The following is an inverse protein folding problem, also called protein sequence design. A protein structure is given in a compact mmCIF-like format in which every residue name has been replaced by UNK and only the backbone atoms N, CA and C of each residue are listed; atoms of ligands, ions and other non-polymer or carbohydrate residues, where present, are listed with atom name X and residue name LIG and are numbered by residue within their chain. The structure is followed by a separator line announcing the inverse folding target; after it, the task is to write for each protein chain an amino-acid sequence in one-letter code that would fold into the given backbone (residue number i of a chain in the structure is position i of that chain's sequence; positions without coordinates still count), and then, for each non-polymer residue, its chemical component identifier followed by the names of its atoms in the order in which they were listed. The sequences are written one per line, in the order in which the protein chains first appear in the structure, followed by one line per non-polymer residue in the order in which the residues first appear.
data_IF_909485191061
#
_entry.id   IF_909485191061
#
_cell.length_a   1.000
_cell.length_b   1.000
_cell.length_c   1.000
_cell.angle_alpha   90.00
_cell.angle_beta   90.00
_cell.angle_gamma   90.00
#
_symmetry.space_group_name_H-M   'P 1'
#
loop_
_entity.id
_entity.type
_entity.pdbx_description
1 polymer ?
#
# COMPACT_ATOMS: atom_id res chain seq x y z
N UNK A 1 14.49 -10.64 28.82
CA UNK A 1 14.52 -8.95 28.36
C UNK A 1 13.33 -8.70 28.25
N UNK A 2 12.16 -7.97 28.73
CA UNK A 2 11.30 -7.87 27.80
C UNK A 2 11.81 -6.14 27.27
N UNK A 3 12.26 -5.95 25.77
CA UNK A 3 12.62 -4.73 25.13
C UNK A 3 11.44 -3.60 25.47
N UNK A 4 11.07 -2.61 26.21
CA UNK A 4 10.24 -1.64 26.09
C UNK A 4 10.30 -1.04 24.44
N UNK A 5 9.69 -1.59 23.72
CA UNK A 5 9.61 -1.22 21.99
C UNK A 5 8.05 -0.48 22.16
N UNK A 6 7.94 0.24 21.34
CA UNK A 6 6.69 1.51 21.38
C UNK A 6 6.13 0.88 19.77
N UNK A 7 5.09 0.82 19.94
CA UNK A 7 4.27 -0.27 19.12
C UNK A 7 2.46 0.66 18.67
N UNK A 8 2.42 0.73 17.53
CA UNK A 8 1.13 0.94 16.99
C UNK A 8 0.78 0.10 16.08
N UNK A 9 -1.33 -0.16 16.65
CA UNK A 9 -1.62 -0.45 15.34
C UNK A 9 -2.89 0.05 14.72
N UNK A 10 -2.67 0.46 13.09
CA UNK A 10 -3.66 1.12 12.74
C UNK A 10 -4.00 0.17 12.11
N UNK A 11 -5.87 0.24 11.94
CA UNK A 11 -7.12 -0.24 11.18
C UNK A 11 -7.91 0.24 10.61
N UNK A 12 -7.92 0.21 9.42
CA UNK A 12 -9.26 0.23 8.50
C UNK A 12 -10.21 -0.41 7.78
N UNK A 13 -11.60 -0.32 7.86
CA UNK A 13 -12.80 -0.85 7.55
C UNK A 13 -12.29 -0.71 5.83
N UNK A 14 -12.50 -2.50 5.22
CA UNK A 14 -12.47 -2.16 3.73
C UNK A 14 -13.69 -3.15 3.61
N UNK A 15 -14.24 -2.98 2.49
CA UNK A 15 -15.13 -3.69 2.04
C UNK A 15 -14.14 -4.72 0.86
N UNK A 16 -15.41 -6.08 0.94
CA UNK A 16 -14.71 -7.44 0.22
C UNK A 16 -14.26 -6.92 -1.89
N UNK A 17 -13.51 -7.18 -1.99
CA UNK A 17 -12.43 -6.86 -3.51
C UNK A 17 -11.55 -6.56 -3.32
N UNK A 18 -11.72 -5.61 -4.30
CA UNK A 18 -10.05 -5.18 -4.61
C UNK A 18 -10.01 -3.98 -3.45
N UNK A 19 -9.18 -4.00 -2.80
CA UNK A 19 -8.59 -3.34 -1.47
C UNK A 19 -7.28 -2.51 -1.74
N UNK A 20 -6.81 -2.33 -2.96
CA UNK A 20 -5.54 -1.52 -3.35
C UNK A 20 -6.17 -0.19 -3.39
N UNK A 21 -6.54 0.60 -3.63
CA UNK A 21 -6.84 1.72 -2.99
C UNK A 21 -7.40 1.90 -1.38
N UNK A 22 -7.83 1.48 -0.64
CA UNK A 22 -8.06 1.39 0.92
C UNK A 22 -6.30 1.07 1.11
N UNK A 23 -5.37 0.31 0.57
CA UNK A 23 -3.95 -0.02 1.08
C UNK A 23 -3.17 1.08 0.93
N UNK A 24 -3.49 2.23 -0.28
CA UNK A 24 -2.74 3.50 -0.34
C UNK A 24 -3.82 4.50 0.52
N UNK A 25 -4.92 4.75 0.79
CA UNK A 25 -5.05 5.48 1.72
C UNK A 25 -4.88 5.19 3.18
N UNK A 26 -4.46 3.43 3.99
CA UNK A 26 -3.60 3.41 4.78
C UNK A 26 -1.81 3.90 4.73
N UNK A 27 -1.77 3.77 3.81
CA UNK A 27 -0.04 4.03 3.58
C UNK A 27 0.49 5.60 3.37
N UNK A 28 -0.79 6.36 2.77
CA UNK A 28 -0.67 7.79 2.66
C UNK A 28 -0.64 8.23 4.34
N UNK A 29 -1.81 8.10 4.94
CA UNK A 29 -2.13 8.25 6.59
C UNK A 29 -1.03 7.89 7.30
N UNK A 30 -0.63 6.82 7.22
CA UNK A 30 0.63 6.65 7.86
C UNK A 30 2.09 7.39 7.80
N UNK A 31 2.39 7.81 6.26
CA UNK A 31 3.24 8.27 5.95
C UNK A 31 2.76 9.93 6.58
N UNK A 32 1.73 10.44 6.24
CA UNK A 32 1.62 11.70 7.41
C UNK A 32 1.89 12.10 9.07
N UNK A 33 1.16 10.95 9.36
CA UNK A 33 1.57 10.67 10.80
C UNK A 33 3.31 10.83 11.08
N UNK A 34 3.73 9.66 10.74
CA UNK A 34 5.28 9.78 10.69
C UNK A 34 6.32 10.20 9.92
N UNK A 35 5.65 11.24 9.23
CA UNK A 35 7.03 11.49 7.92
C UNK A 35 7.93 10.92 7.44
N UNK A 36 7.53 9.54 6.65
CA UNK A 36 8.33 8.27 6.72
C UNK A 36 9.23 8.74 4.94
N UNK A 37 8.50 9.65 4.05
CA UNK A 37 8.84 10.10 3.01
C UNK A 37 9.48 11.47 3.31
N UNK A 38 10.84 11.44 3.18
CA UNK A 38 11.15 13.10 2.56
C UNK A 38 9.94 14.37 1.82
N UNK A 39 9.34 15.29 2.31
CA UNK A 39 8.76 16.56 1.17
C UNK A 39 9.39 16.52 0.18
N UNK A 40 10.83 16.59 0.13
CA UNK A 40 11.28 16.97 -1.26
C UNK A 40 11.20 15.77 -2.33
N UNK A 41 11.04 14.97 -1.49
CA UNK A 41 10.89 13.29 -2.61
C UNK A 41 9.27 13.78 -3.39
N UNK A 42 8.44 14.31 -2.04
CA UNK A 42 7.04 14.26 -2.58
C UNK A 42 6.98 15.42 -3.39
N UNK A 43 7.51 16.49 -3.58
CA UNK A 43 7.22 17.44 -4.35
C UNK A 43 7.69 17.06 -5.67
N UNK A 44 9.15 16.78 -5.84
CA UNK A 44 10.18 16.13 -7.00
C UNK A 44 8.91 14.68 -7.49
N UNK A 45 8.67 13.59 -7.09
CA UNK A 45 7.72 12.61 -7.32
C UNK A 45 6.71 12.78 -6.87
N UNK A 46 5.44 12.94 -7.33
CA UNK A 46 3.98 12.75 -7.02
C UNK A 46 4.23 11.55 -5.92
N UNK A 47 4.12 11.57 -4.71
CA UNK A 47 4.06 10.14 -4.21
C UNK A 47 3.66 9.06 -4.69
N UNK A 48 4.84 8.38 -5.19
CA UNK A 48 5.11 7.01 -6.27
C UNK A 48 5.01 5.57 -5.03
N UNK A 49 4.14 5.99 -4.71
CA UNK A 49 4.17 4.78 -3.88
C UNK A 49 3.95 3.26 -4.94
N UNK A 50 5.05 2.21 -4.82
CA UNK A 50 4.68 1.51 -5.97
C UNK A 50 4.16 -0.28 -5.48
N UNK A 51 3.39 -0.36 -6.19
CA UNK A 51 2.85 -1.62 -5.79
C UNK A 51 3.37 -2.97 -6.32
N UNK A 52 3.48 -3.68 -5.34
CA UNK A 52 4.57 -4.75 -5.59
C UNK A 52 4.13 -6.10 -7.06
N UNK A 53 4.87 -6.47 -7.65
CA UNK A 53 4.48 -6.89 -8.94
C UNK A 53 3.95 -8.78 -8.58
N UNK A 54 3.17 -8.92 -7.70
CA UNK A 54 2.26 -9.26 -7.14
C UNK A 54 1.12 -8.93 -7.50
N UNK A 55 0.83 -7.91 -7.20
CA UNK A 55 -0.67 -7.33 -7.28
C UNK A 55 -1.08 -7.36 -9.14
N UNK A 56 0.41 -7.77 -9.80
CA UNK A 56 -0.44 -8.20 -11.47
C UNK A 56 -1.18 -9.32 -11.68
N UNK A 57 -1.44 -9.65 -10.47
CA UNK A 57 -1.97 -11.28 -10.53
C UNK A 57 -2.87 -11.31 -9.65
N UNK A 58 -3.50 -10.47 -8.51
CA UNK A 58 -4.51 -10.71 -7.51
C UNK A 58 -5.73 -11.27 -8.26
N UNK A 59 -6.04 -11.14 -9.22
CA UNK A 59 -7.07 -12.09 -9.56
C UNK A 59 -6.94 -13.19 -10.50
N UNK A 60 -5.47 -13.77 -10.69
CA UNK A 60 -4.82 -14.60 -11.84
C UNK A 60 -4.80 -14.62 -13.40
N UNK A 61 -3.95 -14.86 -13.79
CA UNK A 61 -3.34 -14.57 -14.95
C UNK A 61 -4.27 -14.27 -16.20
N UNK A 62 -5.80 -14.28 -15.80
CA UNK A 62 -6.43 -14.32 -16.80
C UNK A 62 -6.17 -15.34 -17.80
N UNK A 63 -7.34 -15.97 -18.64
CA UNK A 63 -7.52 -16.75 -19.83
C UNK A 63 -6.46 -16.40 -20.45
N UNK A 64 -5.63 -17.54 -20.90
CA UNK A 64 -4.61 -17.33 -22.20
C UNK A 64 -4.98 -16.60 -22.88
N UNK A 65 -3.95 -15.82 -23.56
CA UNK A 65 -4.66 -15.02 -24.96
C UNK A 65 -4.76 -15.89 -26.23
N UNK A 66 -4.43 -17.27 -25.94
CA UNK A 66 -4.91 -18.24 -27.13
C UNK A 66 -6.41 -19.36 -27.35
N UNK A 67 -7.57 -18.24 -25.67
CA UNK A 67 -8.84 -18.76 -25.78
C UNK A 67 -9.43 -17.78 -25.61
N UNK A 68 -9.21 -16.78 -26.31
CA UNK A 68 -9.94 -15.56 -26.15
C UNK A 68 -10.01 -15.69 -27.69
#
# INVERSE_FOLDING_TARGET
QNYDISMAVMLMFCSEGDNIPDAFALVNHLNDWLHLISEVNVFLSRLNWRVPPSWMLLFGSGLPPLLL
#
